data_IF_781756456020
#
_entry.id   IF_781756456020
#
_cell.length_a   1.000
_cell.length_b   1.000
_cell.length_c   1.000
_cell.angle_alpha   90.00
_cell.angle_beta   90.00
_cell.angle_gamma   90.00
#
_symmetry.space_group_name_H-M   'P 1'
#
loop_
_entity.id
_entity.type
_entity.pdbx_description
1 polymer ?
#
# COMPACT_ATOMS: atom_id res chain seq x y z
N UNK A 1 35.54 -0.87 6.73
CA UNK A 1 35.91 -1.88 6.42
C UNK A 1 34.14 -2.25 7.16
N UNK A 2 33.54 -3.20 6.21
CA UNK A 2 32.24 -3.44 6.63
C UNK A 2 32.42 -4.11 8.05
N UNK A 3 31.51 -4.08 9.00
CA UNK A 3 31.00 -4.24 10.50
C UNK A 3 30.73 -5.83 10.10
N UNK A 4 31.10 -6.94 10.85
CA UNK A 4 31.04 -8.65 10.58
C UNK A 4 29.45 -8.65 11.04
N UNK A 5 29.20 -8.05 11.91
CA UNK A 5 27.56 -7.57 12.53
C UNK A 5 26.75 -7.62 11.91
N UNK A 6 26.69 -7.46 10.92
CA UNK A 6 24.89 -6.78 9.91
C UNK A 6 24.74 -8.09 9.65
N UNK A 7 23.00 -8.41 10.00
CA UNK A 7 22.14 -9.08 10.10
C UNK A 7 22.18 -9.32 8.42
N UNK A 8 21.87 -10.97 7.70
CA UNK A 8 21.31 -11.14 6.63
C UNK A 8 20.07 -10.40 6.49
N UNK A 9 19.86 -9.91 5.31
CA UNK A 9 18.42 -9.53 4.98
C UNK A 9 18.51 -10.24 3.71
N UNK A 10 16.76 -10.57 3.67
CA UNK A 10 16.27 -11.10 2.60
C UNK A 10 15.29 -10.10 2.00
N UNK A 11 15.43 -9.21 0.85
CA UNK A 11 14.58 -9.06 -0.02
C UNK A 11 13.11 -9.58 -0.84
N UNK A 12 12.06 -9.90 -0.17
CA UNK A 12 11.24 -10.04 -1.09
C UNK A 12 10.50 -9.65 -1.80
N UNK A 13 10.37 -9.79 -3.03
CA UNK A 13 9.76 -9.02 -4.82
C UNK A 13 8.71 -9.94 -4.74
N UNK A 14 7.52 -9.68 -4.56
CA UNK A 14 6.02 -10.57 -5.28
C UNK A 14 5.96 -9.73 -6.87
N UNK A 15 6.44 -10.52 -7.84
CA UNK A 15 6.18 -10.49 -9.39
C UNK A 15 5.16 -10.76 -9.98
N UNK A 16 4.65 -9.95 -11.23
CA UNK A 16 3.34 -11.22 -12.22
C UNK A 16 3.77 -9.93 -13.56
N UNK A 17 4.12 -10.23 -14.54
CA UNK A 17 4.20 -9.23 -15.43
C UNK A 17 4.73 -7.73 -14.67
N UNK A 18 5.99 -7.88 -14.66
CA UNK A 18 6.87 -6.67 -14.42
C UNK A 18 8.06 -7.10 -15.20
N UNK A 19 8.11 -7.07 -16.49
CA UNK A 19 9.22 -6.80 -17.76
C UNK A 19 9.54 -5.44 -17.59
N UNK A 20 9.14 -4.43 -18.06
CA UNK A 20 9.38 -3.00 -17.77
C UNK A 20 10.08 -2.68 -16.54
N UNK A 21 9.44 -3.01 -15.50
CA UNK A 21 9.84 -2.18 -14.12
C UNK A 21 10.74 -3.15 -13.53
N UNK A 22 11.07 -4.57 -13.47
CA UNK A 22 11.82 -5.65 -12.40
C UNK A 22 13.00 -5.27 -12.77
N UNK A 23 13.40 -4.92 -14.20
CA UNK A 23 14.93 -4.71 -14.22
C UNK A 23 15.47 -3.32 -13.26
N UNK A 24 14.97 -2.23 -13.76
CA UNK A 24 14.97 -0.95 -12.92
C UNK A 24 15.18 -1.10 -11.06
N UNK A 25 14.25 -1.79 -10.82
CA UNK A 25 13.94 -2.56 -9.01
C UNK A 25 15.32 -3.26 -9.13
N UNK A 26 15.83 -4.17 -10.04
CA UNK A 26 16.78 -4.93 -9.30
C UNK A 26 18.27 -3.75 -9.45
N UNK A 27 18.52 -3.41 -10.01
CA UNK A 27 19.56 -3.00 -10.35
C UNK A 27 19.76 -1.45 -9.27
N UNK A 28 18.91 -1.01 -8.66
CA UNK A 28 18.55 -0.48 -7.46
C UNK A 28 18.75 -0.92 -6.17
N UNK A 29 18.72 -2.10 -5.82
CA UNK A 29 19.29 -3.21 -4.71
C UNK A 29 20.52 -3.77 -5.54
N UNK A 30 21.15 -3.54 -6.66
CA UNK A 30 22.26 -3.89 -6.73
C UNK A 30 23.01 -2.98 -6.35
N UNK A 31 22.59 -1.27 -6.93
CA UNK A 31 23.76 -0.09 -6.21
C UNK A 31 23.74 -0.44 -4.77
N UNK A 32 22.94 -0.66 -4.20
CA UNK A 32 22.62 -0.32 -2.61
C UNK A 32 23.75 -0.95 -1.95
N UNK A 33 24.08 0.18 -0.89
CA UNK A 33 25.60 0.13 -0.04
C UNK A 33 25.17 -1.15 1.30
N UNK A 34 24.45 -2.16 0.68
CA UNK A 34 24.49 -3.10 1.86
C UNK A 34 25.41 -4.18 1.28
N UNK A 35 25.91 -4.88 2.19
CA UNK A 35 26.67 -5.94 1.53
C UNK A 35 26.14 -6.94 0.95
N UNK A 36 26.46 -7.41 -0.19
CA UNK A 36 26.21 -8.53 -0.96
C UNK A 36 26.18 -9.67 -0.55
N UNK A 37 27.03 -10.25 0.00
CA UNK A 37 27.32 -11.33 0.50
C UNK A 37 26.14 -11.40 1.94
N UNK A 38 25.71 -10.22 2.44
CA UNK A 38 24.88 -9.93 3.57
C UNK A 38 23.06 -10.09 3.10
N UNK A 39 22.90 -9.79 1.51
CA UNK A 39 21.61 -9.37 0.97
C UNK A 39 21.52 -10.67 0.02
N UNK A 40 19.95 -11.56 0.65
CA UNK A 40 19.54 -12.02 -0.44
C UNK A 40 18.13 -11.50 -1.18
N UNK A 41 17.80 -11.77 -2.13
CA UNK A 41 17.01 -11.00 -2.59
C UNK A 41 15.91 -12.00 -4.17
N UNK A 42 14.77 -12.45 -3.22
CA UNK A 42 14.07 -13.33 -3.62
C UNK A 42 12.82 -12.82 -5.00
N UNK A 43 12.91 -13.15 -6.05
CA UNK A 43 11.74 -12.28 -6.81
C UNK A 43 10.90 -13.64 -6.58
N UNK A 44 9.35 -13.85 -6.30
CA UNK A 44 8.75 -14.73 -5.95
C UNK A 44 7.42 -14.05 -7.75
N UNK A 45 7.40 -14.92 -8.50
CA UNK A 45 7.18 -14.70 -10.15
C UNK A 45 5.92 -15.63 -9.69
N UNK A 46 5.06 -14.92 -10.39
CA UNK A 46 3.78 -15.46 -10.41
C UNK A 46 2.84 -16.02 -11.79
N UNK A 47 4.25 -16.85 -12.23
CA UNK A 47 4.23 -17.14 -13.82
C UNK A 47 3.86 -16.11 -14.71
N UNK A 48 4.90 -15.27 -15.00
CA UNK A 48 4.61 -14.01 -15.82
C UNK A 48 4.74 -14.31 -17.43
N UNK A 49 4.24 -13.97 -18.16
CA UNK A 49 4.37 -14.49 -19.39
C UNK A 49 4.53 -13.27 -20.21
N UNK A 50 5.25 -12.23 -20.23
CA UNK A 50 5.23 -10.55 -20.88
C UNK A 50 7.11 -10.68 -20.69
N UNK A 51 8.37 -11.60 -20.77
CA UNK A 51 9.45 -11.53 -20.32
C UNK A 51 9.61 -11.39 -19.09
N UNK A 52 9.07 -11.05 -18.37
CA UNK A 52 9.58 -10.45 -16.74
C UNK A 52 10.44 -11.83 -16.34
N UNK A 53 10.64 -13.33 -16.38
CA UNK A 53 11.15 -14.36 -16.02
C UNK A 53 12.69 -14.85 -16.81
N UNK A 54 12.32 -14.17 -18.34
CA UNK A 54 14.00 -14.19 -18.49
C UNK A 54 14.77 -12.92 -18.19
N UNK A 55 14.15 -11.67 -17.55
CA UNK A 55 14.43 -10.69 -17.10
C UNK A 55 15.37 -11.20 -16.17
N UNK A 56 14.59 -11.53 -15.22
CA UNK A 56 15.05 -12.06 -13.88
C UNK A 56 16.03 -13.20 -13.53
N UNK A 57 15.74 -13.93 -15.14
CA UNK A 57 16.93 -15.15 -15.04
C UNK A 57 18.58 -14.78 -15.31
N UNK A 58 18.41 -13.51 -16.40
CA UNK A 58 19.35 -13.18 -16.50
C UNK A 58 20.13 -12.03 -15.35
N UNK A 59 19.48 -11.79 -14.79
CA UNK A 59 20.28 -10.98 -13.26
C UNK A 59 20.49 -11.90 -12.41
N UNK A 60 19.85 -12.74 -12.18
CA UNK A 60 19.88 -14.42 -11.61
C UNK A 60 21.54 -14.75 -11.83
N UNK A 61 21.94 -14.95 -13.20
CA UNK A 61 23.16 -15.55 -13.78
C UNK A 61 24.43 -14.70 -12.98
N UNK A 62 24.29 -13.47 -13.17
CA UNK A 62 25.01 -12.62 -12.93
C UNK A 62 25.31 -12.23 -11.33
N UNK A 63 24.28 -12.38 -10.57
CA UNK A 63 24.35 -12.16 -9.40
C UNK A 63 23.38 -13.35 -8.22
N UNK A 64 24.51 -13.94 -7.82
CA UNK A 64 24.23 -15.07 -6.71
C UNK A 64 23.27 -15.00 -5.63
N UNK A 65 23.33 -13.57 -5.38
CA UNK A 65 22.46 -13.05 -4.13
C UNK A 65 20.71 -12.94 -4.89
N UNK A 66 20.70 -13.08 -6.02
CA UNK A 66 19.58 -12.92 -6.69
C UNK A 66 18.81 -14.42 -7.41
N UNK A 67 17.36 -14.69 -6.42
CA UNK A 67 16.79 -16.17 -6.92
C UNK A 67 15.65 -15.77 -7.56
N UNK A 68 15.06 -16.73 -8.72
CA UNK A 68 13.38 -16.53 -8.79
C UNK A 68 12.96 -17.69 -8.20
N UNK A 69 11.54 -17.67 -7.45
CA UNK A 69 10.84 -18.14 -6.70
C UNK A 69 9.54 -18.37 -7.69
N UNK A 70 9.01 -19.84 -7.72
CA UNK A 70 7.81 -19.73 -8.53
C UNK A 70 6.59 -19.45 -7.33
N UNK A 71 6.10 -18.91 -7.77
CA UNK A 71 4.66 -18.64 -7.23
C UNK A 71 2.85 -19.15 -7.99
N UNK A 72 3.01 -20.29 -7.89
CA UNK A 72 1.65 -21.15 -8.74
C UNK A 72 0.36 -20.57 -8.66
N UNK A 73 -0.10 -19.67 -7.59
CA UNK A 73 -1.37 -19.46 -6.74
C UNK A 73 -1.21 -17.27 -7.78
N UNK A 74 -0.13 -17.14 -8.14
CA UNK A 74 -0.11 -15.59 -8.71
C UNK A 74 -0.76 -14.16 -7.86
N UNK A 75 -0.74 -14.50 -6.70
CA UNK A 75 -1.58 -13.84 -5.80
C UNK A 75 -0.43 -13.21 -5.21
N UNK A 76 -0.69 -12.29 -4.78
CA UNK A 76 0.85 -11.45 -4.22
C UNK A 76 0.89 -11.79 -2.46
N UNK A 77 -0.01 -12.13 -1.89
CA UNK A 77 0.33 -12.30 -0.20
C UNK A 77 0.76 -13.93 -0.68
N UNK A 78 0.68 -14.99 -1.63
CA UNK A 78 1.37 -16.32 -2.04
C UNK A 78 2.93 -16.04 -2.28
N UNK A 79 2.75 -15.13 -3.23
CA UNK A 79 4.56 -15.01 -3.35
C UNK A 79 5.10 -14.39 -2.04
N UNK A 80 4.46 -13.78 -1.46
CA UNK A 80 5.50 -12.59 0.03
C UNK A 80 5.48 -14.42 0.57
N UNK A 81 4.71 -14.97 0.71
CA UNK A 81 4.78 -16.31 2.36
C UNK A 81 5.86 -17.36 1.57
N UNK A 82 5.91 -17.42 0.25
CA UNK A 82 6.56 -18.25 -0.66
C UNK A 82 7.88 -17.65 -0.38
N UNK A 83 8.12 -16.38 -0.50
CA UNK A 83 9.73 -15.65 -0.45
C UNK A 83 10.09 -16.08 1.21
N UNK A 84 9.15 -15.79 2.21
CA UNK A 84 9.67 -15.74 3.56
C UNK A 84 9.49 -16.90 3.63
N UNK A 85 8.95 -18.20 2.97
CA UNK A 85 9.41 -19.83 3.49
C UNK A 85 11.18 -19.83 2.86
N UNK A 86 11.26 -19.62 1.75
CA UNK A 86 12.44 -19.64 1.22
C UNK A 86 14.18 -18.89 1.85
N UNK A 87 13.14 -17.84 2.37
CA UNK A 87 14.26 -16.92 2.79
C UNK A 87 15.36 -17.39 3.88
N UNK A 88 16.63 -16.56 4.07
CA UNK A 88 17.75 -17.08 5.03
C UNK A 88 18.01 -16.01 5.68
N UNK A 89 17.32 -14.65 5.77
CA UNK A 89 17.86 -13.45 6.31
C UNK A 89 17.20 -13.70 7.47
N UNK A 90 17.89 -12.98 9.08
CA UNK A 90 17.50 -12.56 10.38
C UNK A 90 16.38 -10.95 9.82
N UNK A 91 16.42 -10.59 8.71
CA UNK A 91 15.69 -9.57 8.78
C UNK A 91 14.62 -10.04 7.30
N UNK A 92 13.51 -9.55 7.21
CA UNK A 92 12.36 -9.62 5.73
C UNK A 92 12.28 -8.49 5.65
N UNK A 93 11.90 -8.46 4.39
CA UNK A 93 11.79 -6.62 3.40
C UNK A 93 11.17 -7.07 2.08
N UNK A 94 9.86 -7.01 2.19
CA UNK A 94 8.69 -7.17 1.19
C UNK A 94 8.76 -5.67 0.50
N UNK A 95 9.65 -6.01 -0.71
CA UNK A 95 9.54 -5.09 -1.58
C UNK A 95 9.14 -5.01 -2.39
N UNK A 96 8.13 -3.90 -3.46
CA UNK A 96 7.89 -3.66 -5.34
C UNK A 96 8.45 -4.00 -6.02
N UNK A 97 8.10 -4.66 -7.13
CA UNK A 97 8.49 -5.26 -8.10
C UNK A 97 9.00 -3.67 -8.97
N UNK A 98 8.23 -2.72 -9.22
CA UNK A 98 7.82 -1.59 -9.49
C UNK A 98 8.35 -0.39 -9.32
N UNK A 99 9.22 -0.72 -7.68
CA UNK A 99 9.81 0.88 -7.13
C UNK A 99 11.30 0.58 -7.51
N UNK A 100 11.67 1.61 -7.16
CA UNK A 100 13.50 2.29 -7.52
C UNK A 100 13.48 2.53 -6.08
N UNK A 101 14.71 2.02 -5.51
CA UNK A 101 15.16 2.03 -3.97
C UNK A 101 16.86 3.23 -3.94
N UNK A 102 16.68 3.78 -2.42
CA UNK A 102 17.91 4.52 -2.71
C UNK A 102 18.85 3.77 -2.25
N UNK A 103 20.60 3.96 -2.78
CA UNK A 103 21.11 3.22 -1.85
C UNK A 103 21.18 2.73 -0.89
N UNK A 104 20.86 3.69 0.09
CA UNK A 104 21.00 3.48 1.62
C UNK A 104 19.71 3.06 2.07
N UNK A 105 18.75 3.18 1.25
CA UNK A 105 17.38 2.33 1.59
C UNK A 105 17.86 1.26 2.38
N UNK A 106 18.03 -0.14 3.03
CA UNK A 106 17.83 -1.06 3.16
C UNK A 106 19.22 -0.87 4.61
N UNK A 107 20.28 -0.52 4.28
CA UNK A 107 21.05 0.32 5.47
C UNK A 107 20.47 0.84 6.45
N UNK A 108 19.95 2.02 5.91
CA UNK A 108 18.86 3.15 6.91
C UNK A 108 17.50 2.36 7.76
N UNK A 109 17.36 1.35 6.77
CA UNK A 109 16.12 0.61 7.94
C UNK A 109 16.68 -0.53 8.57
N UNK A 110 17.78 -1.24 8.42
CA UNK A 110 18.52 -1.94 9.16
C UNK A 110 18.62 -1.60 10.59
N UNK A 111 19.69 -0.33 10.25
CA UNK A 111 20.14 0.65 11.48
C UNK A 111 18.74 1.28 12.35
N UNK A 112 17.87 1.50 11.77
CA UNK A 112 16.54 2.56 12.44
C UNK A 112 16.39 1.18 13.10
N UNK A 113 15.68 -0.18 12.71
CA UNK A 113 15.39 -1.45 13.38
C UNK A 113 15.89 -1.94 14.77
N UNK A 114 17.28 -1.55 14.59
CA UNK A 114 17.96 -1.98 15.83
C UNK A 114 18.24 -1.14 16.50
N UNK A 115 18.08 0.43 16.30
CA UNK A 115 18.24 2.08 17.08
C UNK A 115 16.48 1.59 17.96
N UNK A 116 15.68 1.80 17.22
CA UNK A 116 14.62 1.84 17.65
C UNK A 116 13.68 0.43 18.28
N UNK A 117 14.67 -0.85 18.35
CA UNK A 117 14.20 -1.87 18.75
C UNK A 117 12.60 -2.74 18.46
N UNK A 118 11.94 -1.77 17.11
CA UNK A 118 10.65 -1.99 16.78
C UNK A 118 10.32 -3.02 15.84
N UNK A 119 9.66 -3.85 16.07
CA UNK A 119 9.10 -5.15 15.30
C UNK A 119 9.25 -4.91 13.97
N UNK A 120 9.08 -3.52 13.19
CA UNK A 120 8.73 -3.34 12.05
C UNK A 120 9.46 -1.66 11.48
N UNK A 121 9.86 -1.83 10.37
CA UNK A 121 10.46 -0.42 10.57
C UNK A 121 9.99 0.31 8.96
N UNK A 122 9.43 1.27 8.12
CA UNK A 122 9.60 1.81 6.94
C UNK A 122 9.68 2.91 6.55
N UNK A 123 9.90 3.21 5.33
CA UNK A 123 10.43 4.98 5.44
C UNK A 123 8.68 5.37 4.37
N UNK A 124 9.12 6.38 4.17
CA UNK A 124 8.17 7.53 3.41
C UNK A 124 8.00 6.92 2.14
N UNK A 125 6.34 6.96 1.27
CA UNK A 125 6.31 6.35 -0.46
C UNK A 125 6.18 8.06 -0.77
N UNK A 126 6.81 8.70 -1.70
CA UNK A 126 6.90 9.92 -2.35
C UNK A 126 5.80 9.48 -3.56
N UNK A 127 4.98 9.89 -3.70
CA UNK A 127 4.15 9.57 -4.80
C UNK A 127 4.40 10.28 -6.25
N UNK A 128 5.05 10.04 -7.06
CA UNK A 128 5.05 10.65 -8.27
C UNK A 128 3.94 10.55 -9.43
N UNK A 129 3.98 11.70 -10.03
CA UNK A 129 2.89 11.44 -11.30
C UNK A 129 3.89 10.35 -12.35
N UNK A 130 2.22 9.95 -12.89
CA UNK A 130 2.15 8.61 -14.39
C UNK A 130 2.97 9.30 -15.33
N UNK A 131 2.99 10.63 -15.57
CA UNK A 131 2.97 11.74 -16.87
C UNK A 131 3.15 12.82 -15.85
N UNK A 132 3.18 14.05 -17.05
CA UNK A 132 3.36 15.86 -16.94
C UNK A 132 2.12 16.21 -17.16
N UNK A 133 0.76 15.53 -17.20
CA UNK A 133 -0.39 15.77 -17.40
C UNK A 133 -0.64 16.51 -15.88
N UNK A 134 -2.23 17.47 -15.59
CA UNK A 134 -2.50 17.94 -14.70
C UNK A 134 -3.39 17.21 -13.81
N UNK A 135 -3.89 16.17 -14.74
CA UNK A 135 -4.42 15.00 -13.78
C UNK A 135 -3.87 14.08 -13.12
N UNK A 136 -2.32 13.48 -13.96
CA UNK A 136 -1.56 12.70 -13.63
C UNK A 136 -0.98 13.14 -12.02
N UNK A 137 -0.28 14.43 -12.08
CA UNK A 137 -0.11 15.68 -10.98
C UNK A 137 -0.99 15.42 -9.57
N UNK A 138 -2.11 16.05 -10.17
CA UNK A 138 -3.37 15.75 -9.29
C UNK A 138 -3.82 14.69 -8.46
N UNK A 139 -3.38 13.58 -9.43
CA UNK A 139 -3.37 11.93 -8.77
C UNK A 139 -2.63 11.77 -8.08
N UNK A 140 -1.37 12.29 -7.62
CA UNK A 140 0.08 11.75 -6.87
C UNK A 140 -0.25 12.99 -5.83
N UNK A 141 -0.68 14.04 -5.60
CA UNK A 141 -0.94 15.08 -4.99
C UNK A 141 -2.11 14.47 -3.82
N UNK A 142 -3.08 13.98 -4.65
CA UNK A 142 -4.51 13.01 -3.85
C UNK A 142 -3.84 12.28 -3.07
N UNK A 143 -3.28 11.23 -3.46
CA UNK A 143 -2.48 10.24 -3.01
C UNK A 143 -1.58 10.88 -1.67
N UNK A 144 -1.15 11.94 -1.71
CA UNK A 144 -0.24 12.01 -0.72
C UNK A 144 -1.31 13.10 -0.15
N UNK A 145 -2.08 13.95 0.11
CA UNK A 145 -2.75 15.21 0.46
C UNK A 145 -3.62 14.24 1.97
N UNK A 146 -3.26 15.00 2.88
CA UNK A 146 -4.26 14.80 3.94
C UNK A 146 -5.58 14.47 3.76
N UNK A 147 -6.18 15.37 3.08
CA UNK A 147 -7.86 15.42 2.84
C UNK A 147 -7.66 13.96 2.25
N UNK A 148 -7.21 14.09 1.05
CA UNK A 148 -7.45 12.35 0.50
C UNK A 148 -7.48 11.07 1.01
N UNK A 149 -5.78 11.15 1.96
CA UNK A 149 -5.57 9.78 2.29
C UNK A 149 -5.47 9.58 4.04
N UNK A 150 -6.07 10.94 4.67
CA UNK A 150 -6.00 10.94 6.02
C UNK A 150 -4.67 10.86 6.94
N UNK A 151 -4.87 10.45 7.92
CA UNK A 151 -3.51 10.63 8.73
C UNK A 151 -2.68 9.28 8.13
N UNK A 152 -2.26 9.07 6.98
CA UNK A 152 -1.39 8.12 6.50
C UNK A 152 -0.41 8.02 6.42
N UNK A 153 0.57 8.54 7.55
CA UNK A 153 1.92 9.22 7.58
C UNK A 153 2.93 8.83 6.30
N UNK A 154 2.85 7.24 6.35
CA UNK A 154 3.91 6.87 5.47
C UNK A 154 3.64 7.44 4.31
N UNK A 155 2.60 8.45 3.55
CA UNK A 155 2.17 8.76 1.82
C UNK A 155 2.25 10.54 2.49
N UNK A 156 1.94 11.62 4.16
CA UNK A 156 1.91 12.30 3.45
C UNK A 156 3.07 12.80 4.05
N UNK A 157 4.10 12.07 4.54
CA UNK A 157 5.46 12.70 5.16
C UNK A 157 5.22 12.50 6.80
N UNK A 158 5.95 12.81 7.45
CA UNK A 158 6.25 13.08 9.24
C UNK A 158 7.64 13.91 9.35
N UNK A 159 7.52 14.50 10.15
CA UNK A 159 8.47 15.86 10.07
C UNK A 159 9.91 14.63 11.28
N UNK A 160 9.76 13.85 12.23
CA UNK A 160 10.22 13.25 13.60
C UNK A 160 9.65 11.44 12.90
N UNK A 161 10.71 10.60 13.16
CA UNK A 161 10.19 9.00 13.41
C UNK A 161 9.41 9.20 14.22
N UNK A 162 8.25 8.08 14.26
CA UNK A 162 6.67 7.69 14.82
C UNK A 162 6.39 6.54 14.41
N UNK A 163 5.54 6.32 15.88
CA UNK A 163 4.99 5.01 15.84
C UNK A 163 3.60 5.20 14.58
N UNK A 164 3.29 4.34 13.81
CA UNK A 164 2.12 3.93 12.65
C UNK A 164 1.48 2.70 13.12
N UNK A 165 -0.13 3.03 12.66
CA UNK A 165 -0.51 1.69 12.19
C UNK A 165 0.06 0.83 11.17
N UNK A 166 0.71 1.35 9.84
CA UNK A 166 1.43 0.80 8.79
C UNK A 166 2.78 1.37 8.43
N UNK A 167 3.16 0.57 7.48
CA UNK A 167 4.09 1.33 6.70
C UNK A 167 4.37 0.36 5.44
N UNK A 168 4.74 1.41 4.25
CA UNK A 168 5.12 0.65 2.97
C UNK A 168 6.52 -0.01 3.15
N UNK A 169 6.42 -1.28 2.22
CA UNK A 169 7.78 -2.05 2.37
C UNK A 169 8.20 -2.16 3.79
N UNK A 170 7.96 -2.75 4.77
CA UNK A 170 8.51 -3.25 6.17
C UNK A 170 9.41 -3.71 6.27
N UNK A 171 10.51 -3.37 6.62
CA UNK A 171 11.73 -3.81 7.05
C UNK A 171 11.22 -4.57 8.30
N UNK A 172 11.21 -5.97 8.49
CA UNK A 172 10.73 -7.01 9.63
C UNK A 172 11.78 -7.65 9.85
N UNK A 173 11.73 -7.90 11.64
CA UNK A 173 12.69 -9.32 12.00
C UNK A 173 12.08 -10.19 11.65
N UNK A 174 12.65 -11.50 11.70
CA UNK A 174 12.24 -12.86 10.96
C UNK A 174 11.64 -12.95 12.34
N UNK A 175 11.74 -12.99 13.66
CA UNK A 175 11.09 -13.66 14.88
C UNK A 175 9.74 -12.74 14.76
N UNK A 176 9.17 -12.19 14.08
CA UNK A 176 7.83 -11.44 13.88
C UNK A 176 6.73 -12.45 13.09
N UNK A 177 7.18 -12.93 11.87
CA UNK A 177 6.78 -14.09 11.02
C UNK A 177 6.85 -15.37 12.07
N UNK A 178 7.49 -15.50 13.02
CA UNK A 178 7.78 -16.78 13.91
C UNK A 178 6.39 -16.77 14.57
N UNK A 179 6.49 -15.65 15.49
CA UNK A 179 5.17 -15.03 16.31
C UNK A 179 3.98 -14.76 15.95
N UNK A 180 3.92 -13.89 14.81
CA UNK A 180 2.08 -13.54 14.62
C UNK A 180 1.95 -14.40 13.08
N UNK A 181 2.73 -15.50 12.78
CA UNK A 181 2.14 -16.04 11.65
C UNK A 181 2.55 -15.10 9.91
N UNK A 182 2.56 -15.53 8.98
CA UNK A 182 2.87 -14.98 7.89
C UNK A 182 1.69 -14.52 6.87
N UNK A 183 1.62 -13.71 6.06
CA UNK A 183 0.38 -12.97 5.10
C UNK A 183 -0.57 -13.83 4.85
N UNK A 184 -1.87 -13.09 5.25
CA UNK A 184 -3.22 -14.19 5.35
C UNK A 184 -3.47 -14.34 3.55
N UNK A 185 -3.32 -15.13 3.02
CA UNK A 185 -3.47 -15.94 1.29
C UNK A 185 -5.09 -15.37 1.18
N UNK A 186 -5.89 -14.95 1.58
CA UNK A 186 -7.45 -14.56 1.33
C UNK A 186 -7.39 -13.61 1.07
N UNK A 187 -6.22 -12.55 1.31
CA UNK A 187 -6.32 -10.99 1.39
C UNK A 187 -5.38 -10.64 0.35
N UNK A 188 -6.08 -10.53 -1.01
CA UNK A 188 -5.34 -9.99 -2.49
C UNK A 188 -4.91 -8.47 -2.53
N UNK A 189 -5.60 -7.50 -1.48
CA UNK A 189 -5.35 -6.63 -0.94
C UNK A 189 -5.39 -6.05 0.49
N UNK A 190 -4.74 -4.83 0.95
CA UNK A 190 -4.56 -4.97 2.58
C UNK A 190 -3.98 -6.27 3.20
N UNK A 191 -3.28 -6.93 2.64
CA UNK A 191 -2.26 -8.28 3.49
C UNK A 191 -1.54 -7.60 4.39
N UNK A 192 -0.64 -6.36 3.84
CA UNK A 192 0.47 -5.55 4.76
C UNK A 192 -0.61 -4.99 6.04
N UNK A 193 -1.73 -3.98 5.50
CA UNK A 193 -2.44 -3.78 6.84
C UNK A 193 -2.84 -4.88 7.97
N UNK A 194 -3.16 -5.63 7.33
CA UNK A 194 -4.06 -7.36 8.26
C UNK A 194 -2.68 -7.48 9.09
N UNK A 195 -1.42 -7.79 8.60
CA UNK A 195 -0.31 -8.19 9.05
C UNK A 195 0.39 -7.15 10.04
N UNK A 196 0.34 -5.91 10.27
CA UNK A 196 0.30 -5.04 10.56
C UNK A 196 -0.54 -5.11 12.06
N UNK A 197 -1.82 -4.95 11.66
CA UNK A 197 -2.76 -5.11 12.74
C UNK A 197 -2.72 -6.25 13.86
N UNK A 198 -2.61 -7.37 13.00
CA UNK A 198 -2.23 -8.28 13.87
C UNK A 198 -0.80 -8.15 15.08
N UNK A 199 0.43 -8.02 14.23
CA UNK A 199 1.56 -7.08 14.82
C UNK A 199 1.45 -6.86 16.44
N UNK A 200 0.36 -5.47 15.87
CA UNK A 200 -0.20 -3.95 17.04
C UNK A 200 -0.88 -4.86 17.76
N UNK A 201 -1.60 -5.62 17.22
CA UNK A 201 -2.59 -6.34 18.36
C UNK A 201 -1.91 -7.08 19.50
N UNK A 202 -0.57 -7.95 18.76
CA UNK A 202 -0.01 -8.66 20.03
C UNK A 202 1.65 -7.96 20.59
N UNK A 203 1.01 -6.25 20.48
CA UNK A 203 1.76 -5.68 21.43
C UNK A 203 3.18 -5.09 20.92
N UNK A 204 3.21 -5.69 19.34
CA UNK A 204 4.39 -5.12 18.58
C UNK A 204 4.42 -3.51 18.25
N UNK A 205 5.64 -3.34 17.59
CA UNK A 205 5.85 -1.87 17.19
C UNK A 205 6.09 -1.74 16.15
N UNK A 206 5.77 -0.75 15.39
CA UNK A 206 5.66 0.10 13.94
C UNK A 206 6.03 1.53 13.95
N UNK A 207 7.79 1.61 12.94
CA UNK A 207 8.17 2.89 13.25
C UNK A 207 8.25 3.43 12.06
N UNK A 208 7.71 4.69 11.45
CA UNK A 208 8.64 5.28 10.84
C UNK A 208 9.51 6.24 10.33
N UNK A 209 10.52 5.70 9.70
CA UNK A 209 11.36 6.70 9.72
C UNK A 209 11.59 7.66 8.42
N UNK A 210 11.18 8.69 8.49
CA UNK A 210 10.87 10.20 7.24
C UNK A 210 12.29 9.99 6.95
N UNK A 211 13.19 9.64 6.99
CA UNK A 211 14.44 9.60 6.55
C UNK A 211 14.72 8.89 5.40
N UNK A 212 13.92 7.97 5.12
CA UNK A 212 14.23 6.98 4.31
C UNK A 212 13.24 6.94 3.35
N UNK A 213 13.36 7.14 1.83
CA UNK A 213 12.67 7.59 1.22
C UNK A 213 12.30 6.33 -0.18
N UNK A 214 11.42 6.55 -0.43
CA UNK A 214 11.08 5.24 -1.67
C UNK A 214 9.85 6.23 -2.82
N UNK A 215 10.13 5.65 -4.15
CA UNK A 215 9.50 7.07 -4.89
C UNK A 215 8.26 5.42 -5.59
N UNK A 216 7.05 5.76 -5.74
CA UNK A 216 6.18 5.38 -6.40
C UNK A 216 5.17 5.91 -7.68
N UNK A 217 5.52 5.28 -8.58
CA UNK A 217 4.59 6.27 -9.40
C UNK A 217 2.85 5.94 -9.58
N UNK A 218 2.61 6.98 -9.44
CA UNK A 218 0.74 6.50 -9.47
C UNK A 218 0.08 6.37 -10.76
N UNK A 219 -1.22 5.71 -10.78
CA UNK A 219 -1.56 5.32 -11.99
C UNK A 219 -1.89 6.40 -12.44
N UNK A 220 -2.05 6.21 -13.64
CA UNK A 220 -1.87 7.68 -14.68
C UNK A 220 -3.51 7.88 -14.93
N UNK A 221 -4.31 7.08 -14.36
CA UNK A 221 -5.96 7.77 -14.50
C UNK A 221 -7.00 7.37 -13.79
N UNK A 222 -7.99 8.25 -13.50
CA UNK A 222 -9.57 8.70 -12.54
C UNK A 222 -9.87 6.65 -12.97
N UNK A 223 -10.05 6.55 -13.80
CA UNK A 223 -10.55 4.93 -13.09
C UNK A 223 -9.80 3.86 -12.85
N UNK A 224 -8.65 4.09 -13.30
CA UNK A 224 -7.74 2.93 -12.60
C UNK A 224 -7.31 3.52 -11.24
N UNK A 225 -7.46 4.47 -10.49
CA UNK A 225 -7.90 5.08 -8.57
C UNK A 225 -8.40 4.28 -8.50
N UNK A 226 -9.98 5.05 -8.95
CA UNK A 226 -10.77 4.35 -8.59
C UNK A 226 -11.60 2.79 -8.26
N UNK A 227 -11.02 1.82 -9.19
CA UNK A 227 -10.48 0.93 -9.30
C UNK A 227 -9.50 0.57 -7.74
N UNK A 228 -8.51 1.14 -8.01
CA UNK A 228 -7.72 0.77 -6.97
C UNK A 228 -8.21 0.57 -5.29
N UNK A 229 -9.29 2.30 -5.54
CA UNK A 229 -9.68 2.77 -3.86
C UNK A 229 -10.83 1.85 -3.47
N UNK A 230 -11.30 1.28 -4.54
CA UNK A 230 -12.99 0.45 -4.48
C UNK A 230 -12.52 -0.77 -3.63
N UNK A 231 -11.18 -1.46 -4.15
CA UNK A 231 -10.80 -2.70 -3.66
C UNK A 231 -9.67 -2.46 -2.73
N UNK A 232 -9.29 -1.26 -2.18
CA UNK A 232 -8.52 -0.88 -0.84
C UNK A 232 -9.82 -1.06 0.23
N UNK A 233 -10.87 -0.34 0.06
CA UNK A 233 -12.08 -0.34 0.64
C UNK A 233 -13.09 -1.45 0.79
N UNK A 234 -12.98 -2.65 -0.43
CA UNK A 234 -13.46 -3.73 -0.25
C UNK A 234 -13.39 -4.28 0.57
N UNK A 235 -11.42 -4.57 0.76
CA UNK A 235 -10.50 -5.62 1.39
C UNK A 235 -10.84 -5.01 2.89
N UNK A 236 -10.75 -3.87 3.15
CA UNK A 236 -10.88 -3.17 4.49
C UNK A 236 -11.28 -4.02 5.79
N UNK A 237 -12.63 -4.06 5.52
CA UNK A 237 -13.51 -5.30 6.07
C UNK A 237 -12.95 -6.04 6.67
N UNK A 238 -12.94 -6.66 5.36
CA UNK A 238 -12.00 -8.15 5.81
C UNK A 238 -11.03 -8.45 6.27
N UNK A 239 -10.43 -7.35 6.22
CA UNK A 239 -8.69 -7.43 7.19
C UNK A 239 -8.99 -7.06 8.66
N UNK A 240 -10.32 -6.32 8.59
CA UNK A 240 -10.41 -5.53 10.12
C UNK A 240 -11.61 -6.92 10.29
N UNK A 241 -12.28 -7.54 9.60
CA UNK A 241 -12.40 -9.29 10.69
C UNK A 241 -12.25 -10.03 10.69
N UNK A 242 -10.75 -10.10 10.09
CA UNK A 242 -9.95 -11.43 10.22
C UNK A 242 -9.25 -11.22 11.45
N UNK A 243 -8.61 -9.67 11.95
CA UNK A 243 -8.10 -9.12 13.20
C UNK A 243 -9.00 -9.14 14.38
N UNK A 244 -10.15 -8.91 13.68
CA UNK A 244 -11.22 -8.88 14.94
C UNK A 244 -11.54 -7.26 15.47
N UNK A 245 -10.75 -6.14 14.70
CA UNK A 245 -10.88 -5.25 15.22
C UNK A 245 -11.08 -4.10 14.17
N UNK A 246 -11.76 -3.10 14.46
CA UNK A 246 -11.56 -1.43 13.54
C UNK A 246 -9.64 -1.08 13.98
N UNK A 247 -9.22 -1.09 12.50
CA UNK A 247 -7.61 -0.80 12.52
C UNK A 247 -7.81 0.54 12.82
N UNK A 248 -8.37 1.31 11.96
CA UNK A 248 -8.37 2.78 12.13
C UNK A 248 -9.46 3.68 12.21
N UNK A 249 -9.67 4.84 12.72
CA UNK A 249 -10.89 5.33 12.21
C UNK A 249 -11.40 6.21 10.81
N UNK A 250 -9.91 6.63 10.34
CA UNK A 250 -9.68 6.99 8.75
C UNK A 250 -10.74 6.12 7.74
N UNK A 251 -10.22 4.76 8.15
CA UNK A 251 -10.72 3.96 7.23
C UNK A 251 -12.42 3.72 7.22
N UNK A 252 -13.01 4.00 8.49
CA UNK A 252 -14.25 3.77 7.96
C UNK A 252 -14.96 5.38 7.90
N UNK A 253 -14.51 5.96 7.69
CA UNK A 253 -14.71 7.84 7.37
C UNK A 253 -15.52 7.72 6.01
N UNK A 254 -14.53 7.21 4.82
CA UNK A 254 -15.34 7.32 3.42
C UNK A 254 -16.27 6.59 3.30
N UNK A 255 -16.64 5.34 4.13
CA UNK A 255 -18.40 4.37 4.47
C UNK A 255 -19.07 5.42 4.66
N UNK A 256 -18.71 5.43 5.82
CA UNK A 256 -20.03 6.61 6.98
C UNK A 256 -20.42 7.50 6.10
N UNK A 257 -19.48 8.21 5.22
CA UNK A 257 -19.66 9.42 4.42
C UNK A 257 -20.73 9.14 3.18
N UNK A 258 -20.20 8.15 2.43
CA UNK A 258 -20.83 7.69 1.22
C UNK A 258 -22.15 6.94 1.89
N UNK A 259 -22.31 6.53 2.41
CA UNK A 259 -23.38 5.92 3.59
C UNK A 259 -24.19 6.91 3.87
N UNK A 260 -24.14 7.64 4.51
CA UNK A 260 -24.86 9.00 4.67
C UNK A 260 -25.18 9.89 3.64
N UNK A 261 -25.06 10.13 2.19
CA UNK A 261 -25.05 10.64 1.36
C UNK A 261 -25.80 9.78 0.97
N UNK A 262 -25.90 8.12 0.40
CA UNK A 262 -26.96 7.48 -0.13
C UNK A 262 -28.21 7.41 0.81
N UNK A 263 -28.30 7.61 2.11
CA UNK A 263 -29.54 7.23 2.67
C UNK A 263 -30.02 8.50 2.96
N UNK A 264 -29.61 9.82 3.11
CA UNK A 264 -30.25 11.18 2.80
C UNK A 264 -30.35 11.33 1.79
N UNK A 265 -29.76 11.06 0.83
CA UNK A 265 -30.41 11.57 -1.03
C UNK A 265 -31.78 10.45 -0.98
N UNK A 266 -32.10 8.91 -0.40
CA UNK A 266 -32.70 8.12 -0.65
C UNK A 266 -34.22 9.06 0.27
N UNK A 267 -33.57 9.42 1.30
CA UNK A 267 -34.86 10.12 1.81
C UNK A 267 -35.27 11.61 1.70
N UNK A 268 -34.53 11.98 0.89
CA UNK A 268 -34.56 13.49 0.11
C UNK A 268 -36.00 13.30 -0.78
N UNK A 269 -35.76 12.35 -1.28
CA UNK A 269 -37.24 11.81 -2.70
C UNK A 269 -38.74 11.90 -1.40
N UNK A 270 -38.56 11.57 -0.34
CA UNK A 270 -40.15 11.47 0.21
C UNK A 270 -40.42 12.31 1.26
N UNK A 271 -38.86 12.39 2.08
CA UNK A 271 -38.53 13.47 3.25
C UNK A 271 -38.26 14.70 3.30
N UNK A 272 -38.84 15.98 3.34
CA UNK A 272 -38.02 17.69 2.88
C UNK A 272 -37.02 17.65 3.73
N UNK A 273 -36.77 17.50 5.14
CA UNK A 273 -35.65 17.53 6.02
C UNK A 273 -34.65 17.31 5.35
N UNK A 274 -34.57 16.05 4.68
CA UNK A 274 -33.55 15.24 4.40
C UNK A 274 -33.13 15.78 3.10
N UNK A 275 -33.47 16.67 2.77
CA UNK A 275 -33.59 17.81 1.45
C UNK A 275 -31.85 18.42 2.06
N UNK A 276 -32.45 19.19 2.91
CA UNK A 276 -31.48 20.25 3.91
C UNK A 276 -29.60 19.71 3.89
N UNK A 277 -30.44 18.02 4.63
CA UNK A 277 -29.11 16.93 5.48
C UNK A 277 -28.17 16.61 4.24
N UNK A 278 -28.97 16.51 2.88
CA UNK A 278 -28.07 15.85 1.71
C UNK A 278 -27.50 17.39 1.27
N UNK A 279 -28.03 18.11 1.52
CA UNK A 279 -27.37 19.44 0.99
C UNK A 279 -26.30 20.00 1.68
N UNK A 280 -26.44 19.99 3.01
CA UNK A 280 -25.53 20.19 3.97
C UNK A 280 -24.18 19.24 3.91
N UNK A 281 -24.67 18.09 3.86
CA UNK A 281 -23.40 16.77 3.90
C UNK A 281 -22.54 17.30 2.37
N UNK A 282 -22.90 17.15 1.43
CA UNK A 282 -22.31 17.73 0.13
C UNK A 282 -21.49 18.90 0.00
N UNK A 283 -22.49 20.13 0.80
CA UNK A 283 -21.71 21.14 0.91
C UNK A 283 -20.84 21.87 1.82
N UNK A 284 -20.67 21.07 3.03
CA UNK A 284 -19.52 20.91 4.07
C UNK A 284 -18.29 19.86 3.19
N UNK A 285 -18.63 18.84 2.25
CA UNK A 285 -17.70 18.22 1.82
C UNK A 285 -16.83 18.94 0.86
N UNK A 286 -18.16 19.66 -0.45
CA UNK A 286 -17.11 19.85 -1.22
C UNK A 286 -16.50 21.70 -0.76
N UNK A 287 -16.97 22.32 0.06
CA UNK A 287 -16.33 23.02 1.02
C UNK A 287 -15.09 22.79 1.47
N UNK A 288 -14.91 21.38 1.77
CA UNK A 288 -13.60 21.09 2.63
C UNK A 288 -12.66 20.77 1.68
N UNK A 289 -13.19 20.21 0.40
CA UNK A 289 -12.48 20.06 -1.25
C UNK A 289 -11.58 21.35 -1.72
N UNK A 290 -13.05 21.83 -1.62
CA UNK A 290 -12.09 23.42 -2.37
C UNK A 290 -10.98 23.94 -1.32
N UNK A 291 -11.33 24.22 -0.34
CA UNK A 291 -10.27 24.85 0.97
C UNK A 291 -8.87 23.77 0.96
N UNK A 292 -9.50 22.44 0.34
CA UNK A 292 -7.81 21.39 0.43
C UNK A 292 -7.21 21.99 -1.06
N UNK A 293 -7.66 22.38 -2.15
CA UNK A 293 -7.42 22.43 -3.86
C UNK A 293 -6.93 23.65 -3.70
N UNK A 294 -7.42 25.00 -2.88
CA UNK A 294 -6.80 26.23 -3.23
C UNK A 294 -5.60 26.48 -2.23
N UNK A 295 -5.21 25.44 -1.32
CA UNK A 295 -3.98 25.31 -0.69
C UNK A 295 -3.06 24.33 -1.66
N UNK A 296 -3.33 23.73 -2.71
CA UNK A 296 -2.90 22.91 -3.48
C UNK A 296 -2.29 24.07 -4.51
N UNK A 297 -2.89 25.20 -5.03
CA UNK A 297 -2.49 26.19 -6.20
C UNK A 297 -1.12 26.79 -5.71
N UNK A 298 -0.76 26.95 -4.91
CA UNK A 298 0.66 27.89 -4.65
C UNK A 298 1.78 26.73 -4.84
N UNK A 299 2.00 25.67 -4.59
CA UNK A 299 2.89 24.56 -4.71
C UNK A 299 2.82 23.45 -6.20
N UNK A 300 1.20 23.27 -6.53
CA UNK A 300 0.96 22.84 -7.92
C UNK A 300 0.20 23.07 -8.70
N UNK A 301 0.39 24.58 -9.10
CA UNK A 301 -0.81 25.36 -9.70
C UNK A 301 -2.13 24.77 -10.04
N UNK A 302 -3.07 26.28 -10.51
CA UNK A 302 -4.24 25.77 -10.73
C UNK A 302 -4.70 25.08 -11.45
N UNK A 303 -4.12 24.20 -12.33
CA UNK A 303 -4.77 23.15 -13.23
C UNK A 303 -4.83 21.99 -12.67
N UNK A 304 -3.53 21.82 -11.62
CA UNK A 304 -3.46 20.80 -10.82
C UNK A 304 -4.56 20.87 -9.80
N UNK A 305 -4.53 21.80 -9.01
CA UNK A 305 -5.44 22.20 -7.91
C UNK A 305 -6.91 22.21 -8.30
N UNK A 306 -7.51 22.73 -9.75
CA UNK A 306 -8.99 21.80 -10.19
C UNK A 306 -9.34 20.33 -10.55
N UNK A 307 -7.85 19.97 -10.87
CA UNK A 307 -8.53 18.48 -10.76
C UNK A 307 -8.15 17.64 -9.57
N UNK A 308 -8.01 18.44 -8.30
CA UNK A 308 -8.05 17.77 -7.57
C UNK A 308 -9.55 17.18 -7.20
N UNK A 309 -10.49 18.16 -7.51
CA UNK A 309 -12.12 18.37 -7.39
C UNK A 309 -12.42 17.40 -7.43
N UNK A 310 -11.88 16.86 -8.36
CA UNK A 310 -12.51 15.09 -9.07
C UNK A 310 -11.98 13.98 -8.14
N UNK A 311 -10.35 14.00 -7.81
CA UNK A 311 -9.73 13.19 -7.65
C UNK A 311 -10.34 12.70 -6.29
N UNK A 312 -10.24 13.92 -5.23
CA UNK A 312 -11.24 13.66 -3.83
C UNK A 312 -12.29 12.97 -3.91
N UNK A 313 -13.11 12.94 -4.75
CA UNK A 313 -14.28 12.21 -4.35
C UNK A 313 -14.11 11.05 -5.54
N UNK A 314 -13.56 10.93 -5.80
CA UNK A 314 -13.08 9.34 -7.00
C UNK A 314 -12.38 8.49 -5.72
N UNK A 315 -11.61 9.00 -4.81
CA UNK A 315 -11.13 8.29 -4.08
C UNK A 315 -11.57 8.27 -2.56
N UNK A 316 -12.86 8.94 -2.31
CA UNK A 316 -13.67 8.76 -1.21
C UNK A 316 -14.76 8.00 -1.69
N UNK A 317 -15.17 7.55 -2.81
CA UNK A 317 -16.62 7.44 -2.79
C UNK A 317 -15.78 6.17 -3.73
N UNK A 318 -14.57 5.65 -4.40
CA UNK A 318 -14.51 4.65 -4.57
C UNK A 318 -14.13 3.46 -3.43
N UNK A 319 -13.40 4.14 -2.24
CA UNK A 319 -13.29 3.51 -0.96
C UNK A 319 -14.75 3.10 -0.47
N UNK A 320 -15.41 4.20 0.11
CA UNK A 320 -16.57 3.78 0.44
C UNK A 320 -17.84 3.25 -0.15
N UNK A 321 -17.43 3.00 -1.26
CA UNK A 321 -18.60 2.16 -1.83
C UNK A 321 -18.01 0.60 -1.92
N UNK A 322 -16.43 0.38 -2.49
CA UNK A 322 -15.86 -0.79 -1.75
C UNK A 322 -16.40 -1.50 -0.28
N UNK A 323 -16.10 -0.55 0.85
CA UNK A 323 -16.44 -1.01 1.75
C UNK A 323 -17.79 -1.17 2.51
N UNK A 324 -19.09 -0.56 1.80
CA UNK A 324 -20.27 -1.00 1.81
C UNK A 324 -20.08 -2.38 1.17
N UNK A 325 -20.08 -2.46 0.17
CA UNK A 325 -19.83 -3.65 -1.17
C UNK A 325 -19.91 -4.99 0.16
N UNK A 326 -18.61 -4.85 0.91
CA UNK A 326 -18.11 -5.62 1.17
C UNK A 326 -18.88 -6.05 2.63
N UNK A 327 -19.01 -4.79 3.04
CA UNK A 327 -20.25 -5.01 4.29
C UNK A 327 -21.63 -6.23 4.12
N UNK A 328 -22.31 -5.17 3.27
CA UNK A 328 -23.78 -6.04 2.37
C UNK A 328 -23.32 -7.42 1.84
N UNK A 329 -22.17 -7.64 1.47
CA UNK A 329 -21.86 -9.42 0.79
C UNK A 329 -22.07 -10.15 2.01
N UNK A 330 -21.41 -9.52 2.62
CA UNK A 330 -21.32 -10.54 3.83
C UNK A 330 -22.78 -10.21 4.57
N UNK A 331 -23.84 -9.07 4.95
CA UNK A 331 -24.70 -9.45 5.64
C UNK A 331 -25.66 -10.33 5.19
N UNK A 332 -25.82 -10.30 4.25
CA UNK A 332 -26.63 -11.27 2.54
C UNK A 332 -25.87 -12.79 2.98
N UNK A 333 -25.26 -13.31 3.35
CA UNK A 333 -24.41 -14.61 3.62
C UNK A 333 -23.38 -14.92 2.42
N UNK A 334 -23.61 -13.91 1.39
CA UNK A 334 -23.12 -13.92 0.62
C UNK A 334 -21.58 -14.50 -0.07
N UNK A 335 -20.78 -13.94 0.78
CA UNK A 335 -19.42 -14.29 1.10
C UNK A 335 -19.47 -15.68 2.57
N UNK A 336 -18.92 -16.68 2.04
CA UNK A 336 -17.64 -17.40 2.38
C UNK A 336 -16.69 -16.89 1.96
N UNK A 337 -15.84 -16.69 2.93
CA UNK A 337 -14.17 -16.40 2.95
C UNK A 337 -13.58 -16.69 1.80
N UNK A 338 -13.03 -15.79 0.93
CA UNK A 338 -12.81 -16.01 -0.60
C UNK A 338 -12.16 -17.49 -1.14
N UNK A 339 -12.41 -19.10 -1.35
CA UNK A 339 -11.32 -19.50 -2.43
C UNK A 339 -11.97 -18.89 -3.90
N UNK A 340 -13.06 -17.93 -3.95
CA UNK A 340 -12.88 -16.82 -5.59
C UNK A 340 -12.69 -15.60 -5.09
N UNK A 341 -11.28 -15.25 -5.09
CA UNK A 341 -10.81 -13.89 -5.97
C UNK A 341 -10.76 -13.58 -7.05
N UNK A 342 -11.17 -14.65 -7.78
CA UNK A 342 -11.76 -14.49 -9.14
C UNK A 342 -12.51 -13.14 -9.99
N UNK A 343 -13.52 -12.96 -8.78
CA UNK A 343 -14.87 -11.92 -9.03
C UNK A 343 -14.27 -10.68 -9.10
N UNK A 344 -13.49 -10.17 -8.07
CA UNK A 344 -12.85 -8.79 -8.25
C UNK A 344 -11.20 -8.05 -9.52
N UNK A 345 -12.35 -7.72 -10.26
CA UNK A 345 -10.92 -7.53 -10.92
C UNK A 345 -9.38 -6.80 -10.40
N UNK A 346 -8.63 -7.51 -10.48
CA UNK A 346 -7.28 -6.95 -10.07
C UNK A 346 -6.68 -5.79 -10.71
N UNK A 347 -6.56 -4.54 -9.96
CA UNK A 347 -6.14 -3.27 -10.92
C UNK A 347 -4.62 -3.67 -10.49
N UNK A 348 -4.06 -3.57 -11.75
CA UNK A 348 -2.69 -3.63 -12.36
C UNK A 348 -2.48 -1.93 -12.08
#
# INVERSE_FOLDING_TARGET
MPSPDRPLVTAVIPCRNEARYIGPCLDSLIRCDYPKERLEVLVCDGLSEDGTRDVVAGYAARHSFIRLVDNPRRITPCAMNAGIKEAHGDVIMPMGAHAVYSPSYISRLVAALEETGADNVGGVLVTLPANETALARALAVGLSHPFGVGNSYFRIGAAERRLVDTVPFGCYRRAVFDRIGVFDEDLVRNQDDELNARLLKQGGRIMLIPEVVSHYYARGSLGQVARMFYQYGYFKPLAAWKVGQIMTLRQVVPALFVGALAVTGALALVVSPARLAVAGLAGAYLAAALASAALAVRRHGARCAAALLLVFPTLHCSYGLGSITAVLERAIGRRRLPHHVASVPLSR
#
